data_IF_689844034711
#
_entry.id   IF_689844034711
#
_cell.length_a   1.000
_cell.length_b   1.000
_cell.length_c   1.000
_cell.angle_alpha   90.00
_cell.angle_beta   90.00
_cell.angle_gamma   90.00
#
_symmetry.space_group_name_H-M   'P 1'
#
loop_
_entity.id
_entity.type
_entity.pdbx_description
1 polymer ?
#
# COMPACT_ATOMS: atom_id res chain seq x y z
N UNK A 1 -8.26 32.63 -60.70
CA UNK A 1 -7.05 33.17 -59.98
C UNK A 1 -8.15 33.50 -58.93
N UNK A 2 -7.93 32.94 -57.97
CA UNK A 2 -7.20 33.12 -56.63
C UNK A 2 -7.78 34.17 -55.52
N UNK A 3 -8.45 33.63 -54.45
CA UNK A 3 -8.00 33.43 -53.40
C UNK A 3 -7.42 34.68 -52.61
N UNK A 4 -8.75 34.90 -51.76
CA UNK A 4 -8.54 35.81 -50.64
C UNK A 4 -9.11 36.28 -49.66
N UNK A 5 -10.37 35.86 -48.31
CA UNK A 5 -10.97 36.72 -47.17
C UNK A 5 -12.05 36.31 -47.01
N UNK A 6 -11.48 34.92 -46.17
CA UNK A 6 -12.38 33.88 -45.73
C UNK A 6 -11.83 33.74 -44.16
N UNK A 7 -11.61 34.69 -43.21
CA UNK A 7 -10.92 34.86 -42.61
C UNK A 7 -11.18 35.98 -41.40
N UNK A 8 -12.29 36.42 -41.39
CA UNK A 8 -12.89 37.27 -40.36
C UNK A 8 -14.50 37.43 -39.51
N UNK A 9 -14.66 35.82 -39.58
CA UNK A 9 -16.06 35.92 -39.08
C UNK A 9 -16.59 34.58 -38.56
N UNK A 10 -15.04 34.37 -37.56
CA UNK A 10 -14.92 33.17 -36.52
C UNK A 10 -14.93 33.65 -35.27
N UNK A 11 -14.96 35.32 -34.89
CA UNK A 11 -14.84 35.31 -33.70
C UNK A 11 -16.11 35.94 -32.75
N UNK A 12 -17.36 35.90 -33.48
CA UNK A 12 -18.73 36.32 -32.89
C UNK A 12 -19.45 35.53 -32.37
N UNK A 13 -19.27 33.95 -32.74
CA UNK A 13 -20.27 32.58 -32.04
C UNK A 13 -19.88 31.71 -30.79
N UNK A 14 -18.23 32.04 -30.52
CA UNK A 14 -18.01 31.55 -28.74
C UNK A 14 -18.08 32.80 -28.22
N UNK A 15 -18.43 33.87 -27.58
CA UNK A 15 -18.45 34.86 -26.66
C UNK A 15 -19.94 34.13 -26.22
N UNK A 16 -21.23 33.55 -26.72
CA UNK A 16 -22.04 33.32 -25.97
C UNK A 16 -22.07 31.96 -24.86
N UNK A 17 -20.89 31.34 -25.26
CA UNK A 17 -20.42 30.14 -23.81
C UNK A 17 -19.56 30.64 -22.18
N UNK A 18 -19.91 31.93 -22.21
CA UNK A 18 -19.31 32.50 -20.77
C UNK A 18 -20.93 33.06 -19.59
N UNK A 19 -22.11 32.56 -19.74
CA UNK A 19 -22.70 32.69 -18.60
C UNK A 19 -23.77 31.55 -18.08
N UNK A 20 -23.15 30.16 -18.46
CA UNK A 20 -23.78 28.85 -17.97
C UNK A 20 -22.90 28.03 -17.21
N UNK A 21 -21.63 28.78 -16.79
CA UNK A 21 -20.29 27.77 -16.46
C UNK A 21 -20.24 27.83 -15.01
N UNK A 22 -20.63 28.52 -14.16
CA UNK A 22 -21.01 28.77 -12.84
C UNK A 22 -21.57 27.97 -11.29
N UNK A 23 -21.73 26.60 -12.21
CA UNK A 23 -22.33 25.76 -10.90
C UNK A 23 -21.98 24.52 -11.07
N UNK A 24 -20.94 23.71 -11.15
CA UNK A 24 -20.50 22.22 -10.59
C UNK A 24 -19.03 22.85 -10.33
N UNK A 25 -18.96 23.55 -9.24
CA UNK A 25 -17.79 22.93 -7.84
C UNK A 25 -17.63 21.57 -7.80
N UNK A 26 -16.64 20.98 -8.51
CA UNK A 26 -16.29 19.78 -7.91
C UNK A 26 -16.30 19.53 -6.33
N UNK A 27 -17.09 19.21 -5.44
CA UNK A 27 -17.46 19.01 -4.53
C UNK A 27 -15.73 18.71 -3.42
N UNK A 28 -15.38 19.59 -2.45
CA UNK A 28 -14.03 19.99 -1.79
C UNK A 28 -13.87 18.19 -1.20
N UNK A 29 -14.50 17.02 -1.25
CA UNK A 29 -14.02 15.91 -1.32
C UNK A 29 -12.70 15.15 -2.37
N UNK A 30 -12.02 16.02 -3.29
CA UNK A 30 -11.87 15.89 -4.09
C UNK A 30 -10.17 15.66 -3.96
N UNK A 31 -9.46 16.18 -3.25
CA UNK A 31 -8.52 17.11 -2.41
C UNK A 31 -7.76 16.15 -1.14
N UNK A 32 -8.86 15.66 -0.66
CA UNK A 32 -8.31 14.82 0.72
C UNK A 32 -7.35 13.54 0.37
N UNK A 33 -6.10 13.08 1.15
CA UNK A 33 -5.40 12.16 0.67
C UNK A 33 -6.12 10.85 0.96
N UNK A 34 -6.55 9.95 -0.03
CA UNK A 34 -7.09 8.83 -0.36
C UNK A 34 -6.27 7.73 0.77
N UNK A 35 -5.29 7.83 1.25
CA UNK A 35 -4.79 6.61 2.31
C UNK A 35 -5.25 6.93 3.17
N UNK A 36 -5.29 5.51 3.96
CA UNK A 36 -6.03 4.95 5.25
C UNK A 36 -5.03 5.32 6.38
N UNK A 37 -6.04 5.78 7.56
CA UNK A 37 -5.12 6.11 8.55
C UNK A 37 -4.66 5.18 9.46
N UNK A 38 -4.38 3.82 9.22
CA UNK A 38 -3.79 2.70 9.48
C UNK A 38 -3.40 1.54 9.02
N UNK A 39 -2.70 1.27 8.32
CA UNK A 39 -2.74 0.33 7.59
C UNK A 39 -2.33 -1.12 8.28
N UNK A 40 -2.44 -1.93 7.94
CA UNK A 40 -1.98 -3.57 8.38
C UNK A 40 -0.64 -3.56 7.59
N UNK A 41 0.64 -3.72 7.95
CA UNK A 41 1.55 -4.81 7.50
C UNK A 41 1.83 -6.06 7.25
N UNK A 42 1.75 -6.92 6.64
CA UNK A 42 2.21 -8.24 7.10
C UNK A 42 3.71 -8.79 6.28
N UNK A 43 4.88 -8.88 6.92
CA UNK A 43 5.88 -9.54 6.35
C UNK A 43 5.76 -11.04 6.12
N UNK A 44 5.68 -11.77 5.36
CA UNK A 44 5.41 -12.78 5.64
C UNK A 44 6.18 -13.92 3.99
N UNK A 45 5.56 -14.50 3.62
CA UNK A 45 6.60 -15.75 2.67
C UNK A 45 7.14 -16.52 3.64
N UNK A 46 7.45 -16.52 4.70
CA UNK A 46 8.10 -17.46 5.78
C UNK A 46 6.77 -18.81 6.28
N UNK A 47 6.56 -19.07 5.26
CA UNK A 47 6.57 -19.73 4.47
C UNK A 47 4.97 -18.94 3.66
N UNK A 48 4.97 -18.98 2.40
CA UNK A 48 3.71 -18.20 1.41
C UNK A 48 2.65 -18.79 1.88
N UNK A 49 2.19 -19.80 1.88
CA UNK A 49 0.35 -20.72 2.08
C UNK A 49 0.47 -19.99 3.40
N UNK A 50 1.25 -19.85 4.62
CA UNK A 50 1.23 -19.35 5.80
C UNK A 50 0.65 -17.89 5.55
N UNK A 51 0.74 -16.99 4.41
CA UNK A 51 1.04 -15.75 4.54
C UNK A 51 -0.61 -15.49 3.87
N UNK A 52 -0.66 -16.16 2.85
CA UNK A 52 -2.24 -16.06 2.53
C UNK A 52 -2.96 -16.49 3.31
N UNK A 53 -3.19 -17.64 4.53
CA UNK A 53 -4.02 -17.90 5.05
C UNK A 53 -4.53 -16.90 6.22
N UNK A 54 -3.23 -16.66 6.65
CA UNK A 54 -3.26 -15.11 7.66
C UNK A 54 -4.67 -14.14 6.87
N UNK A 55 -3.95 -14.08 5.61
CA UNK A 55 -4.38 -12.64 5.40
C UNK A 55 -6.09 -13.09 4.56
N UNK A 56 -6.40 -14.37 4.96
CA UNK A 56 -7.77 -15.11 4.40
C UNK A 56 -8.61 -14.97 5.81
N UNK A 57 -7.99 -15.34 6.62
CA UNK A 57 -8.28 -15.40 8.55
C UNK A 57 -8.89 -13.93 8.79
N UNK A 58 -7.73 -13.08 8.61
CA UNK A 58 -8.16 -11.59 8.92
C UNK A 58 -9.22 -11.07 7.74
N UNK A 59 -9.67 -11.34 6.49
CA UNK A 59 -10.69 -10.96 6.12
C UNK A 59 -12.10 -11.66 6.14
N UNK A 60 -12.15 -12.82 6.83
CA UNK A 60 -12.87 -13.79 7.61
C UNK A 60 -13.35 -13.05 8.82
N UNK A 61 -12.72 -12.69 9.54
CA UNK A 61 -12.62 -12.35 11.29
C UNK A 61 -13.14 -10.73 11.34
N UNK A 62 -12.82 -10.09 10.11
CA UNK A 62 -13.26 -8.65 10.35
C UNK A 62 -14.32 -8.91 9.76
N UNK A 63 -15.21 -7.78 10.45
CA UNK A 63 -16.75 -7.67 10.83
C UNK A 63 -16.70 -6.57 9.37
N UNK A 64 -17.26 -7.30 8.46
CA UNK A 64 -17.48 -6.18 7.34
C UNK A 64 -18.72 -6.28 6.55
N UNK A 65 -19.70 -5.20 5.75
CA UNK A 65 -20.86 -5.54 5.47
C UNK A 65 -20.43 -5.06 3.81
N UNK A 66 -19.28 -4.72 3.32
CA UNK A 66 -18.77 -4.02 1.88
C UNK A 66 -17.35 -4.15 2.23
N UNK A 67 -16.64 -4.23 0.94
CA UNK A 67 -15.49 -4.14 0.78
C UNK A 67 -14.46 -3.27 1.82
N UNK A 68 -15.01 -2.38 1.28
CA UNK A 68 -14.69 -0.78 2.26
C UNK A 68 -14.49 -0.61 3.35
N UNK A 69 -15.08 -1.59 4.20
CA UNK A 69 -14.84 -1.92 5.56
C UNK A 69 -14.08 -2.69 6.33
N UNK A 70 -13.12 -3.35 5.33
CA UNK A 70 -12.28 -4.39 5.19
C UNK A 70 -10.46 -3.59 5.88
N UNK A 71 -10.06 -4.33 6.41
CA UNK A 71 -8.93 -3.63 6.94
C UNK A 71 -7.84 -3.48 6.05
N UNK A 72 -7.45 -2.17 5.81
CA UNK A 72 -6.00 -1.97 4.27
C UNK A 72 -4.81 -2.76 5.03
N UNK A 73 -4.80 -3.38 4.07
CA UNK A 73 -3.29 -4.74 3.85
C UNK A 73 -2.21 -4.17 3.40
N UNK A 74 -0.84 -3.85 3.56
CA UNK A 74 0.14 -4.69 2.73
C UNK A 74 0.58 -5.46 3.21
N UNK A 75 1.19 -6.78 2.23
CA UNK A 75 1.36 -7.97 2.46
C UNK A 75 3.02 -7.86 1.50
N UNK A 76 4.29 -7.93 2.14
CA UNK A 76 5.28 -8.41 1.81
C UNK A 76 5.68 -9.94 1.54
N UNK A 77 5.32 -10.84 0.48
CA UNK A 77 5.54 -11.53 0.41
C UNK A 77 6.79 -12.41 0.61
N UNK A 78 8.01 -12.40 1.48
CA UNK A 78 9.22 -12.94 0.66
C UNK A 78 10.60 -14.13 1.29
N UNK A 79 9.44 -14.84 -0.10
CA UNK A 79 10.13 -16.34 0.18
C UNK A 79 11.66 -16.75 -0.20
N UNK A 80 12.24 -15.65 -0.29
CA UNK A 80 13.67 -15.26 -0.30
C UNK A 80 14.63 -14.99 0.63
N UNK A 81 14.03 -15.41 1.81
CA UNK A 81 14.08 -14.96 3.28
C UNK A 81 14.80 -16.71 3.42
N UNK A 82 16.37 -16.66 4.04
CA UNK A 82 16.65 -17.83 4.40
C UNK A 82 16.04 -18.31 5.11
N UNK A 83 16.32 -19.84 5.17
CA UNK A 83 15.41 -20.75 6.54
C UNK A 83 15.89 -20.09 8.14
N UNK A 84 14.39 -20.17 8.77
CA UNK A 84 15.21 -19.57 10.14
C UNK A 84 15.54 -20.80 11.59
N UNK A 85 14.97 -21.56 10.91
CA UNK A 85 15.56 -22.64 12.26
C UNK A 85 16.64 -23.00 11.71
N UNK A 86 17.29 -23.20 10.45
CA UNK A 86 18.53 -23.49 10.02
C UNK A 86 19.33 -22.05 10.56
N UNK A 87 19.44 -21.36 10.56
CA UNK A 87 19.73 -20.09 10.72
C UNK A 87 20.02 -19.90 12.27
N UNK A 88 18.71 -20.13 13.16
CA UNK A 88 19.07 -20.32 14.17
C UNK A 88 20.01 -21.46 14.89
N UNK A 89 19.99 -22.69 14.33
CA UNK A 89 20.81 -24.10 14.78
C UNK A 89 22.34 -23.39 14.52
N UNK A 90 22.42 -23.04 13.49
CA UNK A 90 24.10 -22.40 13.12
C UNK A 90 24.49 -21.13 13.28
N UNK A 91 23.49 -20.22 14.39
CA UNK A 91 24.44 -19.34 14.90
C UNK A 91 24.23 -18.17 13.66
N UNK A 92 23.62 -18.46 12.74
CA UNK A 92 23.60 -17.74 11.08
C UNK A 92 22.98 -16.20 11.42
N UNK A 93 23.59 -15.21 11.33
CA UNK A 93 23.03 -14.09 11.77
C UNK A 93 22.54 -13.08 10.21
N UNK A 94 23.29 -13.92 9.18
CA UNK A 94 23.06 -13.33 7.73
C UNK A 94 21.38 -13.44 7.32
N UNK A 95 20.83 -14.08 8.21
CA UNK A 95 19.44 -13.79 7.53
C UNK A 95 18.77 -12.33 8.00
N UNK A 96 19.32 -11.74 8.50
CA UNK A 96 19.11 -10.61 9.91
C UNK A 96 18.71 -9.48 8.32
N UNK A 97 19.75 -9.19 7.35
CA UNK A 97 19.18 -8.42 6.74
C UNK A 97 18.29 -8.38 5.87
N UNK A 98 17.92 -9.89 5.39
CA UNK A 98 16.12 -9.90 4.79
C UNK A 98 15.35 -9.23 5.16
N UNK A 99 15.16 -9.77 6.73
CA UNK A 99 14.16 -9.32 7.60
C UNK A 99 14.26 -7.88 7.60
N UNK A 100 15.30 -6.78 8.00
CA UNK A 100 15.11 -5.68 8.32
C UNK A 100 14.83 -5.19 6.95
N UNK A 101 15.20 -5.81 5.55
CA UNK A 101 14.54 -5.25 4.40
C UNK A 101 13.05 -5.24 4.10
N UNK A 102 12.46 -6.30 4.68
CA UNK A 102 11.03 -6.65 4.65
C UNK A 102 10.15 -5.71 5.79
N UNK A 103 10.58 -5.70 6.72
CA UNK A 103 10.11 -4.47 7.43
C UNK A 103 10.45 -3.07 6.95
N UNK A 104 11.51 -2.96 6.89
CA UNK A 104 11.64 -1.33 6.61
C UNK A 104 10.51 -0.87 5.29
N UNK A 105 10.99 -2.25 4.40
CA UNK A 105 9.57 -2.10 2.97
C UNK A 105 8.41 -1.79 3.32
N UNK A 106 7.82 -2.29 4.48
CA UNK A 106 6.17 -2.27 4.59
C UNK A 106 6.39 -0.99 5.33
N UNK A 107 6.98 -0.70 6.51
CA UNK A 107 6.66 0.85 6.82
C UNK A 107 7.19 2.19 6.34
N UNK A 108 7.87 1.87 5.29
CA UNK A 108 8.20 2.84 3.76
C UNK A 108 7.14 2.87 3.22
N UNK A 109 6.11 1.96 2.96
CA UNK A 109 4.96 1.78 2.10
C UNK A 109 3.63 2.11 2.86
N UNK A 110 4.05 2.75 4.19
CA UNK A 110 2.74 3.09 4.80
C UNK A 110 2.38 2.23 6.05
N UNK A 111 2.93 1.26 5.88
CA UNK A 111 2.31 0.48 7.31
C UNK A 111 2.23 0.98 8.47
N UNK A 112 1.48 0.67 9.69
CA UNK A 112 1.44 1.19 10.43
C UNK A 112 1.87 0.36 12.17
N UNK A 113 1.46 -1.00 11.52
CA UNK A 113 2.45 -1.65 12.46
C UNK A 113 2.58 -2.96 11.54
N UNK A 114 3.14 -4.45 12.21
CA UNK A 114 3.64 -5.26 11.27
C UNK A 114 3.48 -6.86 11.80
N UNK A 115 2.91 -7.69 11.87
CA UNK A 115 2.02 -8.82 11.65
C UNK A 115 3.30 -9.86 10.97
N UNK A 116 3.14 -10.86 11.68
CA UNK A 116 4.51 -11.71 11.01
C UNK A 116 4.01 -13.35 11.26
N UNK A 117 3.58 -14.25 10.24
CA UNK A 117 2.71 -15.39 9.82
C UNK A 117 4.22 -16.55 10.24
N UNK A 118 4.86 -16.38 11.24
CA UNK A 118 5.95 -17.13 11.18
C UNK A 118 6.18 -17.25 12.79
N UNK A 119 5.98 -18.82 13.35
CA UNK A 119 6.41 -18.80 14.99
C UNK A 119 7.80 -18.23 14.96
N UNK A 120 8.90 -18.96 14.52
CA UNK A 120 10.17 -19.02 14.57
C UNK A 120 11.18 -17.81 13.68
N UNK A 121 10.14 -16.72 13.06
CA UNK A 121 10.63 -15.33 12.81
C UNK A 121 10.89 -14.63 14.05
N UNK A 122 9.95 -15.02 14.84
CA UNK A 122 10.12 -13.96 16.37
C UNK A 122 11.51 -14.48 17.17
N UNK A 123 12.16 -15.32 16.92
CA UNK A 123 13.62 -15.24 17.13
C UNK A 123 14.35 -14.28 17.05
N UNK A 124 14.20 -13.23 15.88
CA UNK A 124 15.06 -12.33 15.06
C UNK A 124 13.93 -11.15 15.54
N UNK A 125 12.80 -10.58 16.41
CA UNK A 125 12.43 -9.71 16.63
C UNK A 125 12.60 -8.05 17.05
N UNK A 126 14.07 -8.26 17.99
CA UNK A 126 14.62 -7.12 18.59
C UNK A 126 15.25 -6.76 17.27
N UNK A 127 16.13 -7.69 16.12
CA UNK A 127 16.87 -7.34 15.19
C UNK A 127 15.73 -6.21 14.20
N UNK A 128 14.79 -6.17 13.89
CA UNK A 128 13.64 -6.11 13.57
C UNK A 128 12.96 -5.46 13.82
N UNK A 129 12.65 -5.15 14.60
CA UNK A 129 11.70 -4.03 15.88
C UNK A 129 13.23 -2.87 15.56
N UNK A 130 14.20 -2.97 16.27
CA UNK A 130 15.14 -1.95 16.21
C UNK A 130 15.31 -1.23 14.63
N UNK A 131 14.93 -1.78 13.67
CA UNK A 131 15.24 -1.34 12.32
C UNK A 131 14.06 -0.26 11.73
N UNK A 132 12.48 -0.35 12.45
CA UNK A 132 11.50 0.64 12.28
C UNK A 132 11.18 0.95 13.42
N UNK A 133 10.04 2.34 13.24
CA UNK A 133 9.77 2.88 14.46
C UNK A 133 8.52 2.75 14.65
N UNK A 134 7.93 1.71 13.69
CA UNK A 134 6.05 0.84 14.21
C UNK A 134 6.16 -0.26 15.01
N UNK A 135 5.55 -0.84 15.55
CA UNK A 135 5.11 -1.63 16.19
C UNK A 135 5.05 -2.85 15.36
#
# INVERSE_FOLDING_TARGET
MQRLNAQRSTALVCAALLVAGSMLRPSAAADAPVAPQRILGILGGMGPEATANLYQEIVRLTPAEKDQDHIPTLIFSFPQTPDRTTAIQNNDRSIIPYLVEGTTRLEKAGASLIALPCNTVHFFHDDMQRAVKIP
#
